data_IF_195596626108
#
_entry.id   IF_195596626108
#
_cell.length_a   1.000
_cell.length_b   1.000
_cell.length_c   1.000
_cell.angle_alpha   90.00
_cell.angle_beta   90.00
_cell.angle_gamma   90.00
#
_symmetry.space_group_name_H-M   'P 1'
#
loop_
_entity.id
_entity.type
_entity.pdbx_description
1 polymer ?
#
# COMPACT_ATOMS: atom_id res chain seq x y z
N UNK A 1 -10.33 6.26 -25.23
CA UNK A 1 -10.36 5.19 -23.86
C UNK A 1 -11.46 5.49 -22.58
N UNK A 2 -12.59 4.85 -22.10
CA UNK A 2 -12.84 5.57 -21.06
C UNK A 2 -12.16 5.81 -19.57
N UNK A 3 -12.16 6.34 -18.53
CA UNK A 3 -11.05 6.89 -17.42
C UNK A 3 -10.81 5.53 -17.03
N UNK A 4 -11.70 4.69 -16.37
CA UNK A 4 -11.60 3.78 -15.28
C UNK A 4 -10.76 2.16 -16.56
N UNK A 5 -11.40 2.41 -17.68
CA UNK A 5 -10.55 1.60 -18.49
C UNK A 5 -8.87 2.20 -18.24
N UNK A 6 -8.33 2.97 -18.76
CA UNK A 6 -6.99 3.75 -18.89
C UNK A 6 -6.29 3.26 -17.33
N UNK A 7 -7.36 3.67 -16.29
CA UNK A 7 -6.28 3.40 -15.25
C UNK A 7 -6.34 1.86 -14.73
N UNK A 8 -7.67 0.81 -14.99
CA UNK A 8 -7.24 -0.76 -15.00
C UNK A 8 -6.03 -1.25 -15.78
N UNK A 9 -6.05 -0.50 -17.09
CA UNK A 9 -4.87 -1.04 -18.08
C UNK A 9 -3.69 -0.66 -17.46
N UNK A 10 -3.25 0.84 -16.74
CA UNK A 10 -2.36 1.04 -16.30
C UNK A 10 -1.66 -0.12 -14.95
N UNK A 11 -2.58 -0.19 -14.07
CA UNK A 11 -2.24 -1.00 -13.10
C UNK A 11 -2.14 -2.41 -13.72
N UNK A 12 -2.79 -3.11 -14.41
CA UNK A 12 -2.30 -4.18 -15.30
C UNK A 12 -1.14 -4.19 -15.58
N UNK A 13 -0.41 -3.43 -16.47
CA UNK A 13 0.91 -2.61 -16.99
C UNK A 13 1.96 -2.75 -15.72
N UNK A 14 1.46 -1.51 -14.65
CA UNK A 14 2.32 -2.16 -13.21
C UNK A 14 2.46 -3.65 -12.65
N UNK A 15 1.37 -4.26 -13.03
CA UNK A 15 1.80 -5.72 -12.20
C UNK A 15 2.76 -6.55 -13.29
N UNK A 16 2.22 -6.93 -14.28
CA UNK A 16 3.50 -7.12 -15.58
C UNK A 16 4.28 -7.02 -14.91
N UNK A 17 4.90 -5.69 -15.23
CA UNK A 17 6.45 -4.92 -14.58
C UNK A 17 6.73 -5.95 -13.97
N UNK A 18 6.00 -5.23 -12.54
CA UNK A 18 6.31 -6.06 -11.47
C UNK A 18 7.19 -7.42 -11.21
N UNK A 19 5.77 -8.35 -12.00
CA UNK A 19 6.45 -9.88 -12.11
C UNK A 19 7.35 -9.88 -12.99
N UNK A 20 7.64 -9.15 -13.94
CA UNK A 20 8.34 -9.78 -15.23
C UNK A 20 9.79 -9.41 -15.19
N UNK A 21 9.67 -7.86 -14.80
CA UNK A 21 10.85 -7.12 -15.34
C UNK A 21 12.26 -7.25 -14.39
N UNK A 22 11.98 -7.62 -13.16
CA UNK A 22 13.44 -7.98 -12.17
C UNK A 22 13.80 -9.19 -13.26
N UNK A 23 13.29 -10.26 -13.17
CA UNK A 23 13.90 -11.27 -14.01
C UNK A 23 14.51 -10.74 -15.79
N UNK A 24 14.16 -9.72 -16.45
CA UNK A 24 14.79 -9.43 -17.83
C UNK A 24 15.97 -8.57 -17.34
N UNK A 25 15.98 -7.59 -15.91
CA UNK A 25 17.25 -6.89 -15.62
C UNK A 25 18.08 -7.35 -15.08
N UNK A 26 17.57 -8.64 -14.43
CA UNK A 26 18.72 -9.27 -13.48
C UNK A 26 20.19 -9.76 -14.67
N UNK A 27 20.26 -9.70 -15.74
CA UNK A 27 21.38 -10.04 -16.58
C UNK A 27 21.82 -8.70 -16.38
N UNK A 28 21.29 -7.51 -16.96
CA UNK A 28 21.58 -6.41 -17.29
C UNK A 28 22.68 -5.61 -15.63
N UNK A 29 21.84 -6.02 -14.37
CA UNK A 29 22.73 -5.84 -13.36
C UNK A 29 23.44 -6.25 -12.98
N UNK A 30 23.76 -8.16 -13.21
CA UNK A 30 25.17 -8.95 -13.31
C UNK A 30 26.34 -7.95 -14.21
N UNK A 31 25.63 -8.34 -15.65
CA UNK A 31 26.80 -7.76 -16.21
C UNK A 31 27.53 -6.14 -15.53
N UNK A 32 26.74 -5.25 -15.21
CA UNK A 32 27.35 -3.77 -14.64
C UNK A 32 27.86 -3.79 -13.86
N UNK A 33 27.98 -5.34 -12.65
CA UNK A 33 27.86 -5.30 -11.10
C UNK A 33 26.97 -4.69 -10.06
N UNK A 34 25.76 -4.53 -10.71
CA UNK A 34 24.95 -3.80 -9.51
C UNK A 34 24.17 -5.02 -9.29
N UNK A 35 24.75 -5.16 -7.78
CA UNK A 35 24.07 -6.51 -6.93
C UNK A 35 23.64 -5.78 -5.44
N UNK A 36 23.94 -4.50 -4.89
CA UNK A 36 23.04 -3.64 -4.15
C UNK A 36 21.82 -4.04 -3.98
N UNK A 37 21.26 -4.70 -2.76
CA UNK A 37 19.90 -4.40 -2.74
C UNK A 37 19.20 -3.01 -2.23
N UNK A 38 20.18 -2.31 -1.87
CA UNK A 38 19.22 -1.12 -1.51
C UNK A 38 18.87 0.17 -3.05
N UNK A 39 19.84 0.05 -3.78
CA UNK A 39 20.16 0.72 -5.46
C UNK A 39 19.28 -0.35 -6.15
N UNK A 40 19.62 -1.80 -5.90
CA UNK A 40 18.43 -2.32 -6.71
C UNK A 40 16.67 -2.04 -6.22
N UNK A 41 16.39 -1.54 -5.04
CA UNK A 41 15.54 -1.31 -4.52
C UNK A 41 15.06 0.14 -5.45
N UNK A 42 16.08 0.77 -5.00
CA UNK A 42 15.80 2.30 -5.96
C UNK A 42 15.60 2.33 -7.03
N UNK A 43 16.21 1.65 -8.16
CA UNK A 43 16.28 1.24 -9.86
C UNK A 43 14.70 0.66 -10.13
N UNK A 44 14.04 0.16 -9.30
CA UNK A 44 12.85 -0.91 -9.38
C UNK A 44 11.95 -0.25 -9.00
N UNK A 45 12.04 0.85 -7.39
CA UNK A 45 10.71 1.68 -7.67
C UNK A 45 10.84 3.27 -8.61
N UNK A 46 12.07 3.55 -9.49
CA UNK A 46 12.54 4.25 -10.28
C UNK A 46 11.32 3.60 -11.80
N UNK A 47 11.39 2.60 -12.05
CA UNK A 47 11.61 1.96 -13.34
C UNK A 47 9.89 1.43 -13.43
N UNK A 48 9.72 0.83 -12.05
CA UNK A 48 8.29 0.07 -11.96
C UNK A 48 7.15 1.00 -12.17
N UNK A 49 7.07 2.36 -11.24
CA UNK A 49 6.08 2.81 -10.63
C UNK A 49 6.55 4.54 -11.39
N UNK A 50 7.53 5.35 -10.83
CA UNK A 50 7.66 6.43 -11.02
C UNK A 50 7.71 6.89 -12.72
N UNK A 51 8.31 5.99 -13.95
CA UNK A 51 8.94 5.88 -15.33
C UNK A 51 7.30 6.05 -15.88
N UNK A 52 6.36 5.17 -15.37
CA UNK A 52 5.34 4.75 -15.81
C UNK A 52 4.07 5.69 -15.57
N UNK A 53 4.50 6.35 -15.17
CA UNK A 53 3.43 7.32 -13.72
C UNK A 53 3.68 9.04 -14.90
N UNK A 54 5.00 9.09 -14.57
CA UNK A 54 5.71 9.42 -16.23
C UNK A 54 5.09 9.17 -17.48
N UNK A 55 4.77 8.41 -18.36
CA UNK A 55 4.47 7.92 -19.53
C UNK A 55 3.09 8.53 -19.82
N UNK A 56 2.01 8.10 -18.60
CA UNK A 56 0.77 7.62 -18.60
C UNK A 56 0.53 9.46 -18.42
N UNK A 57 1.02 10.51 -17.93
CA UNK A 57 0.46 11.59 -17.81
C UNK A 57 0.77 12.13 -19.31
N UNK A 58 1.86 11.91 -19.76
CA UNK A 58 2.28 12.63 -21.34
C UNK A 58 1.43 11.43 -22.33
N UNK A 59 1.11 10.74 -21.98
CA UNK A 59 0.66 10.20 -23.77
C UNK A 59 -1.16 10.37 -23.13
N UNK A 60 -1.78 10.52 -22.01
CA UNK A 60 -3.10 10.46 -21.63
C UNK A 60 -3.16 12.44 -21.99
N UNK A 61 -2.18 12.96 -21.85
CA UNK A 61 -2.15 14.56 -22.17
C UNK A 61 -3.09 15.11 -20.43
N UNK A 62 -2.53 14.45 -19.49
CA UNK A 62 -3.57 14.89 -18.26
C UNK A 62 -2.88 15.75 -18.01
N UNK A 63 -3.50 16.59 -16.93
CA UNK A 63 -2.63 17.35 -16.12
C UNK A 63 -2.31 16.55 -14.77
N UNK A 64 -1.06 17.00 -14.56
CA UNK A 64 -0.17 16.80 -13.70
C UNK A 64 -0.69 16.38 -11.83
N UNK A 65 -0.85 18.03 -11.89
CA UNK A 65 -1.40 18.39 -10.69
C UNK A 65 -2.64 18.08 -10.26
N UNK A 66 -4.02 17.38 -11.49
CA UNK A 66 -4.84 17.13 -10.60
C UNK A 66 -4.71 15.71 -10.86
N UNK A 67 -4.01 14.82 -12.09
CA UNK A 67 -4.08 13.53 -11.89
C UNK A 67 -3.18 12.61 -10.57
N UNK A 68 -2.05 13.57 -9.61
CA UNK A 68 -1.85 13.48 -8.46
C UNK A 68 -2.36 14.20 -7.42
N UNK A 69 -3.02 14.87 -7.58
CA UNK A 69 -3.91 15.38 -6.27
C UNK A 69 -3.10 16.07 -5.67
N UNK A 70 -2.16 16.63 -5.96
CA UNK A 70 -1.00 18.17 -5.77
C UNK A 70 -1.91 19.45 -4.92
N UNK A 71 -2.54 18.73 -4.30
CA UNK A 71 -3.34 20.58 -3.19
C UNK A 71 -3.06 20.01 -2.02
N UNK A 72 -2.56 21.56 -1.44
CA UNK A 72 -2.03 21.93 -0.51
C UNK A 72 -3.38 21.64 0.70
N UNK A 73 -2.34 20.65 2.06
CA UNK A 73 -3.48 20.36 3.49
C UNK A 73 -3.01 21.37 4.50
N UNK A 74 -4.03 21.70 4.96
CA UNK A 74 -4.08 22.55 6.45
C UNK A 74 -3.51 21.85 7.53
N UNK A 75 -3.26 22.41 8.29
CA UNK A 75 -2.24 22.24 9.85
C UNK A 75 -3.35 21.09 10.61
N UNK A 76 -4.72 21.68 10.63
CA UNK A 76 -5.43 20.73 11.39
C UNK A 76 -6.03 19.30 10.80
N UNK A 77 -5.52 19.32 9.20
CA UNK A 77 -5.95 17.75 8.82
C UNK A 77 -4.71 17.12 8.97
N UNK A 78 -3.69 17.47 8.64
CA UNK A 78 -2.60 17.34 9.07
C UNK A 78 -2.52 16.56 10.02
N UNK A 79 -2.96 16.99 11.40
CA UNK A 79 -3.20 16.39 12.71
C UNK A 79 -3.51 15.44 12.80
N UNK A 80 -5.01 15.68 11.91
CA UNK A 80 -5.81 14.16 12.01
C UNK A 80 -5.41 13.25 10.99
N UNK A 81 -4.62 13.57 10.34
CA UNK A 81 -3.98 12.67 9.04
C UNK A 81 -2.44 11.62 9.67
N UNK A 82 -1.76 12.57 10.55
CA UNK A 82 -0.46 12.17 11.70
C UNK A 82 -1.40 11.10 12.48
N UNK A 83 -2.42 11.18 13.45
CA UNK A 83 -3.29 10.70 14.60
C UNK A 83 -3.99 9.60 13.50
N UNK A 84 -4.57 9.37 12.37
CA UNK A 84 -4.90 8.45 11.52
C UNK A 84 -3.73 7.44 10.81
N UNK A 85 -2.87 7.69 11.00
CA UNK A 85 -1.56 6.73 10.61
C UNK A 85 -1.40 5.73 11.76
N UNK A 86 -1.77 6.56 13.31
CA UNK A 86 -1.26 5.29 14.13
C UNK A 86 -2.81 4.70 14.33
N UNK A 87 -3.81 5.06 14.03
CA UNK A 87 -5.02 4.86 14.61
C UNK A 87 -5.58 3.47 13.40
N UNK A 88 -4.63 3.45 12.19
CA UNK A 88 -5.10 2.61 11.11
C UNK A 88 -4.19 1.02 11.61
N UNK A 89 -2.94 1.28 12.63
CA UNK A 89 -2.06 -0.08 12.74
C UNK A 89 -2.43 -1.03 13.70
N UNK A 90 -3.79 -0.59 14.26
CA UNK A 90 -4.22 -1.86 15.05
C UNK A 90 -5.36 -2.45 14.15
N UNK A 91 -5.91 -1.92 13.51
CA UNK A 91 -6.83 -2.76 12.31
C UNK A 91 -5.74 -3.31 11.01
N UNK A 92 -4.36 -2.64 10.84
CA UNK A 92 -3.54 -3.83 9.67
C UNK A 92 -3.30 -4.55 10.38
N UNK A 93 -2.67 -5.02 11.58
CA UNK A 93 -2.60 -6.05 12.56
C UNK A 93 -2.97 -6.70 12.95
N UNK A 94 -4.85 -6.81 12.84
CA UNK A 94 -5.67 -7.54 13.08
C UNK A 94 -5.35 -8.79 11.49
N UNK A 95 -5.75 -7.54 10.78
CA UNK A 95 -5.71 -8.59 8.96
C UNK A 95 -4.37 -9.05 8.76
N UNK A 96 -3.14 -8.58 9.34
CA UNK A 96 -1.83 -9.03 9.30
C UNK A 96 -1.63 -10.75 9.97
N UNK A 97 -2.75 -10.78 11.08
CA UNK A 97 -2.76 -11.76 12.07
C UNK A 97 -3.68 -12.83 11.46
N UNK A 98 -4.74 -12.02 10.56
CA UNK A 98 -5.40 -13.30 9.91
C UNK A 98 -4.66 -14.07 9.13
N UNK A 99 -3.66 -13.43 8.01
CA UNK A 99 -2.92 -13.95 6.73
C UNK A 99 -1.76 -14.76 7.62
N UNK A 100 -1.21 -14.27 8.57
CA UNK A 100 0.03 -14.74 9.25
C UNK A 100 -0.26 -16.42 10.04
N UNK A 101 -1.77 -16.76 9.82
CA UNK A 101 -2.14 -18.34 10.38
C UNK A 101 -1.82 -19.04 8.85
N UNK A 102 -1.95 -18.93 8.02
CA UNK A 102 -1.26 -19.75 6.74
C UNK A 102 -0.29 -19.62 6.20
N UNK A 103 0.08 -17.64 6.06
CA UNK A 103 1.60 -17.56 5.16
C UNK A 103 2.69 -17.04 6.53
N UNK A 104 4.00 -17.82 5.47
CA UNK A 104 4.92 -16.71 6.50
C UNK A 104 4.93 -15.59 6.12
N UNK A 105 5.70 -14.86 7.28
CA UNK A 105 6.30 -13.08 6.96
C UNK A 105 7.48 -13.52 6.86
N UNK A 106 7.92 -12.90 5.02
CA UNK A 106 8.99 -12.86 4.48
C UNK A 106 9.72 -11.43 4.52
N UNK A 107 8.90 -10.29 5.26
CA UNK A 107 9.01 -9.13 5.55
C UNK A 107 10.29 -9.36 6.36
N UNK A 108 10.33 -10.39 7.57
CA UNK A 108 11.57 -10.22 8.59
C UNK A 108 12.83 -10.77 7.78
N UNK A 109 12.53 -11.47 7.23
CA UNK A 109 14.25 -11.98 6.39
C UNK A 109 14.75 -11.24 5.27
N UNK A 110 13.73 -10.08 4.74
CA UNK A 110 14.15 -8.62 3.74
C UNK A 110 14.81 -7.80 4.73
N UNK A 111 14.00 -7.28 6.08
CA UNK A 111 14.46 -6.32 6.98
C UNK A 111 15.58 -6.62 7.80
N UNK A 112 15.80 -8.49 7.72
CA UNK A 112 17.29 -8.52 8.81
C UNK A 112 18.26 -8.48 7.37
N UNK A 113 18.16 -8.58 6.57
CA UNK A 113 19.04 -8.69 4.96
C UNK A 113 19.68 -7.19 5.06
N UNK A 114 18.71 -6.30 5.14
CA UNK A 114 18.97 -4.65 5.12
C UNK A 114 19.33 -3.90 6.44
N UNK A 115 19.53 -5.07 7.46
CA UNK A 115 19.30 -4.45 8.90
C UNK A 115 20.98 -3.90 9.46
N UNK A 116 22.06 -3.73 8.61
CA UNK A 116 22.93 -3.28 9.07
C UNK A 116 23.02 -1.48 8.69
N UNK A 117 21.99 -1.46 7.60
CA UNK A 117 21.49 -0.12 6.89
C UNK A 117 21.30 0.93 8.09
N UNK A 118 22.38 1.99 7.83
CA UNK A 118 22.17 3.25 8.63
C UNK A 118 20.48 3.72 9.30
N UNK A 119 20.05 3.96 9.97
CA UNK A 119 18.23 4.04 10.04
C UNK A 119 17.98 5.35 9.22
N UNK A 120 18.87 6.25 9.01
CA UNK A 120 18.24 7.25 8.05
C UNK A 120 18.16 6.63 6.54
N UNK A 121 18.94 5.91 6.33
CA UNK A 121 18.71 5.25 4.66
C UNK A 121 17.90 4.35 4.80
N UNK A 122 17.74 3.54 5.82
CA UNK A 122 16.34 2.32 5.89
C UNK A 122 15.32 3.20 5.86
N UNK A 123 15.04 4.32 6.98
CA UNK A 123 13.57 5.27 6.36
C UNK A 123 13.49 5.47 5.30
N UNK A 124 14.65 6.01 4.24
CA UNK A 124 14.13 6.88 3.48
C UNK A 124 13.75 5.26 2.10
N UNK A 125 14.58 4.19 1.92
CA UNK A 125 14.32 3.08 1.49
C UNK A 125 12.88 2.28 1.87
N UNK A 126 12.80 2.29 3.05
CA UNK A 126 11.65 1.06 3.32
C UNK A 126 10.34 2.14 3.56
N UNK A 127 10.30 3.37 4.03
CA UNK A 127 9.28 4.42 4.44
C UNK A 127 8.98 5.66 3.27
N UNK A 128 9.98 6.08 2.95
CA UNK A 128 9.77 7.10 2.49
C UNK A 128 9.67 7.35 0.56
N UNK A 129 10.61 6.24 0.25
CA UNK A 129 10.44 5.66 -1.08
C UNK A 129 9.17 5.10 -1.41
N UNK A 130 8.28 4.35 -0.62
CA UNK A 130 7.21 3.67 -1.46
C UNK A 130 5.65 4.62 -0.85
N UNK A 131 6.34 5.63 0.05
CA UNK A 131 5.22 6.61 0.72
C UNK A 131 5.16 7.43 -0.38
N UNK A 132 5.98 7.92 -1.40
CA UNK A 132 5.93 8.55 -3.01
C UNK A 132 5.05 7.90 -4.29
N UNK A 133 6.28 6.86 -4.47
CA UNK A 133 6.46 6.33 -5.79
C UNK A 133 4.67 4.79 -5.54
N UNK A 134 4.30 4.67 -4.67
CA UNK A 134 3.21 3.56 -4.56
C UNK A 134 2.05 4.51 -4.90
N UNK A 135 1.80 5.80 -3.65
CA UNK A 135 0.71 6.59 -3.50
C UNK A 135 0.48 7.46 -5.53
N UNK A 136 1.82 7.81 -5.62
CA UNK A 136 1.66 8.30 -7.32
C UNK A 136 1.03 6.55 -8.07
N UNK A 137 1.59 5.76 -7.62
CA UNK A 137 0.73 5.00 -9.25
C UNK A 137 -0.74 4.84 -8.55
N UNK A 138 -0.82 4.46 -7.38
CA UNK A 138 -2.10 3.98 -7.03
C UNK A 138 -3.12 5.32 -6.48
N UNK A 139 -2.84 6.02 -5.35
CA UNK A 139 -3.46 7.45 -5.11
C UNK A 139 -3.78 8.50 -6.50
N UNK A 140 -2.76 8.48 -7.15
CA UNK A 140 -2.30 9.52 -8.24
C UNK A 140 -2.84 8.69 -9.77
N UNK A 141 -2.60 7.75 -10.17
CA UNK A 141 -2.84 7.49 -11.70
C UNK A 141 -4.49 6.46 -11.30
N UNK A 142 -3.71 5.60 -10.42
CA UNK A 142 -4.99 4.82 -10.68
C UNK A 142 -6.32 5.49 -10.65
N UNK A 143 -6.51 6.24 -9.00
CA UNK A 143 -7.70 6.14 -8.59
C UNK A 143 -8.02 7.47 -8.94
N UNK A 144 -7.22 8.34 -9.83
CA UNK A 144 -8.01 9.41 -10.52
C UNK A 144 -8.86 9.38 -11.75
N UNK A 145 -8.18 8.05 -12.38
CA UNK A 145 -8.98 7.30 -13.45
C UNK A 145 -10.65 7.13 -12.73
N UNK A 146 -10.97 7.03 -11.70
CA UNK A 146 -11.93 6.60 -10.37
C UNK A 146 -12.84 7.60 -9.91
N UNK A 147 -12.22 9.21 -10.30
CA UNK A 147 -12.75 10.01 -10.03
C UNK A 147 -14.34 10.11 -10.41
N UNK A 148 -15.02 9.88 -11.37
CA UNK A 148 -16.57 9.90 -11.75
C UNK A 148 -17.33 8.50 -10.85
N UNK A 149 -16.39 7.72 -10.23
CA UNK A 149 -17.25 6.37 -9.43
C UNK A 149 -17.15 7.14 -8.09
N UNK A 150 -18.17 6.21 -7.75
CA UNK A 150 -18.58 6.12 -6.09
C UNK A 150 -17.52 6.07 -5.32
N UNK A 151 -17.10 6.87 -4.45
CA UNK A 151 -15.44 6.54 -3.54
C UNK A 151 -15.73 5.29 -2.70
N UNK A 152 -16.70 5.30 -2.21
CA UNK A 152 -16.61 3.25 -1.97
C UNK A 152 -16.06 2.44 -2.87
N UNK A 153 -16.76 2.18 -4.12
CA UNK A 153 -16.59 1.59 -5.34
C UNK A 153 -14.80 1.84 -5.43
N UNK A 154 -14.57 2.74 -5.73
CA UNK A 154 -12.98 3.46 -5.95
C UNK A 154 -12.36 2.59 -5.05
N UNK A 155 -12.53 2.63 -3.82
CA UNK A 155 -11.63 2.74 -2.32
C UNK A 155 -11.59 1.09 -2.39
N UNK A 156 -12.75 0.17 -2.59
CA UNK A 156 -12.69 -0.97 -2.81
C UNK A 156 -12.11 -1.65 -3.61
N UNK A 157 -11.71 -1.18 -5.10
CA UNK A 157 -10.94 -1.67 -6.56
C UNK A 157 -9.57 -1.05 -6.56
N UNK A 158 -9.42 0.09 -6.04
CA UNK A 158 -7.68 0.43 -5.29
C UNK A 158 -7.61 0.02 -4.28
N UNK A 159 -7.84 -0.51 -3.64
CA UNK A 159 -7.61 -1.06 -1.92
C UNK A 159 -6.87 -2.02 -2.61
N UNK A 160 -7.78 -3.13 -3.45
CA UNK A 160 -7.50 -4.42 -3.83
C UNK A 160 -6.09 -4.50 -4.58
N UNK A 161 -6.29 -3.66 -5.79
CA UNK A 161 -5.00 -2.96 -6.33
C UNK A 161 -3.93 -3.41 -5.77
N UNK A 162 -3.84 -2.19 -4.78
CA UNK A 162 -2.80 -1.43 -3.64
C UNK A 162 -2.39 -3.40 -2.67
N UNK A 163 -3.43 -4.23 -2.31
CA UNK A 163 -2.83 -5.27 -1.75
C UNK A 163 -2.28 -6.33 -2.68
N UNK A 164 -2.56 -6.21 -4.18
CA UNK A 164 -1.87 -7.37 -4.81
C UNK A 164 -0.52 -7.07 -5.20
N UNK A 165 -0.14 -4.87 -5.48
CA UNK A 165 0.99 -4.73 -5.70
C UNK A 165 1.82 -5.34 -4.71
N UNK A 166 1.44 -5.59 -3.79
CA UNK A 166 2.33 -6.17 -2.69
C UNK A 166 3.38 -7.61 -3.20
N UNK A 167 2.47 -8.63 -3.81
CA UNK A 167 3.28 -9.41 -4.51
C UNK A 167 3.30 -10.77 -3.92
N UNK A 168 2.55 -10.55 -2.14
CA UNK A 168 2.49 -11.18 -0.78
C UNK A 168 1.45 -11.96 0.09
N UNK A 169 1.63 -12.92 0.05
CA UNK A 169 0.03 -12.91 0.31
C UNK A 169 -0.60 -13.05 1.81
N UNK A 170 0.87 -12.67 2.77
CA UNK A 170 0.70 -12.28 4.26
C UNK A 170 0.24 -11.07 4.10
N UNK A 171 0.98 -9.66 2.66
CA UNK A 171 0.46 -8.68 2.92
C UNK A 171 -0.78 -8.61 2.44
N UNK A 172 -0.80 -8.91 1.81
CA UNK A 172 -2.27 -8.52 0.66
C UNK A 172 -3.59 -8.03 1.49
N UNK A 173 -3.96 -9.22 2.50
CA UNK A 173 -5.31 -8.54 3.17
C UNK A 173 -5.22 -7.33 4.20
N UNK A 174 -3.99 -6.72 5.13
CA UNK A 174 -3.87 -5.58 5.55
C UNK A 174 -3.48 -4.62 4.50
N UNK A 175 -2.64 -4.59 3.49
CA UNK A 175 -2.42 -3.90 2.41
C UNK A 175 -3.92 -3.40 1.94
N UNK A 176 -4.27 -4.65 0.98
CA UNK A 176 -5.92 -4.04 0.97
C UNK A 176 -6.69 -3.08 1.74
N UNK A 177 -6.86 -3.27 2.78
CA UNK A 177 -7.68 -2.54 3.89
C UNK A 177 -7.33 -1.31 4.21
N UNK A 178 -5.74 -0.98 4.31
CA UNK A 178 -4.92 -0.01 4.32
C UNK A 178 -5.68 0.56 2.78
N UNK A 179 -5.26 0.41 1.78
CA UNK A 179 -5.69 0.85 0.62
C UNK A 179 -7.09 1.66 0.27
N UNK A 180 -7.94 0.76 0.62
CA UNK A 180 -9.25 1.20 0.99
C UNK A 180 -9.31 2.59 1.80
N UNK A 181 -8.85 2.69 2.91
CA UNK A 181 -9.02 3.55 3.73
C UNK A 181 -8.20 5.05 2.94
N UNK A 182 -6.34 4.49 2.63
CA UNK A 182 -5.95 5.83 1.90
C UNK A 182 -6.77 6.25 0.58
N UNK A 183 -7.62 5.36 -0.22
CA UNK A 183 -8.17 5.93 -1.24
C UNK A 183 -9.27 6.77 -0.24
N UNK A 184 -10.08 6.55 0.36
CA UNK A 184 -10.77 7.59 0.98
C UNK A 184 -10.75 8.67 1.63
N UNK A 185 -9.47 8.30 2.20
CA UNK A 185 -8.62 9.84 2.76
C UNK A 185 -8.25 10.82 1.44
N UNK A 186 -7.65 10.20 0.32
CA UNK A 186 -7.48 11.14 -0.60
C UNK A 186 -8.97 11.90 -1.40
N UNK A 187 -9.79 11.28 -1.05
CA UNK A 187 -11.44 11.52 -1.82
C UNK A 187 -11.77 12.67 -0.72
N UNK A 188 -11.12 12.66 0.65
CA UNK A 188 -11.58 13.54 1.74
C UNK A 188 -10.65 15.01 1.83
N UNK A 189 -9.88 14.78 0.99
CA UNK A 189 -8.79 15.77 1.54
C UNK A 189 -8.48 16.25 -0.22
N UNK A 190 -8.66 15.37 -1.13
CA UNK A 190 -8.11 16.05 -2.52
C UNK A 190 -6.59 15.91 -2.89
N UNK A 191 -6.14 15.36 -1.76
CA UNK A 191 -4.22 15.53 -1.70
C UNK A 191 -3.68 13.94 -1.34
N UNK A 192 -2.62 13.46 -2.62
CA UNK A 192 -2.22 12.54 -2.13
C UNK A 192 -1.03 12.81 -0.88
N UNK A 193 -0.82 13.89 -0.75
CA UNK A 193 0.10 13.65 0.33
C UNK A 193 -0.49 13.83 1.72
N UNK A 194 -1.51 13.60 1.70
CA UNK A 194 -2.34 13.13 3.21
C UNK A 194 -1.76 11.73 3.36
N UNK A 195 -2.02 10.91 2.61
CA UNK A 195 -1.51 10.03 1.96
C UNK A 195 -0.26 9.15 2.16
N UNK A 196 -0.10 10.27 1.38
CA UNK A 196 1.86 9.77 1.72
C UNK A 196 2.45 9.94 2.90
N UNK A 197 1.82 10.73 3.93
CA UNK A 197 2.33 11.22 5.27
C UNK A 197 1.83 9.75 5.92
N UNK A 198 0.77 8.96 5.99
CA UNK A 198 0.16 8.25 6.80
C UNK A 198 1.31 6.89 6.21
N UNK A 199 1.16 6.88 4.73
CA UNK A 199 1.90 5.10 4.40
C UNK A 199 3.43 5.71 5.15
N UNK A 200 4.17 6.58 5.21
CA UNK A 200 5.13 7.41 5.74
C UNK A 200 5.65 6.77 7.28
N UNK A 201 4.21 7.12 8.10
CA UNK A 201 4.19 6.81 9.87
C UNK A 201 3.93 5.45 9.58
N UNK A 202 3.37 4.64 9.12
CA UNK A 202 3.25 3.30 9.43
C UNK A 202 4.52 2.52 8.56
N UNK A 203 5.14 2.54 7.90
CA UNK A 203 6.21 1.96 7.43
C UNK A 203 7.32 2.55 8.48
N UNK A 204 7.18 3.65 8.67
CA UNK A 204 8.64 4.69 9.44
C UNK A 204 8.67 3.74 11.04
N UNK A 205 7.06 3.42 11.25
CA UNK A 205 6.63 3.08 12.87
C UNK A 205 7.43 1.58 12.75
N UNK A 206 6.87 1.17 11.56
CA UNK A 206 7.77 -0.45 11.66
C UNK A 206 9.46 -0.56 11.35
N UNK A 207 10.21 0.21 10.83
CA UNK A 207 11.88 0.02 10.62
C UNK A 207 12.22 1.00 12.03
N UNK A 208 11.36 2.24 12.63
CA UNK A 208 12.10 2.59 13.62
C UNK A 208 11.89 1.21 14.85
N UNK A 209 10.65 1.02 15.08
CA UNK A 209 10.81 -0.05 16.09
C UNK A 209 11.80 -1.65 16.10
N UNK A 210 11.43 -1.85 14.36
CA UNK A 210 12.80 -2.57 14.23
C UNK A 210 14.40 -2.53 14.55
N UNK A 211 13.95 -0.87 14.40
CA UNK A 211 15.89 -0.66 14.81
C UNK A 211 16.21 -0.24 16.50
N UNK A 212 15.38 0.12 16.93
CA UNK A 212 14.81 -0.32 18.55
C UNK A 212 15.40 -1.43 19.48
N UNK A 213 14.37 -2.30 19.09
CA UNK A 213 14.17 -3.82 19.10
C UNK A 213 16.09 -4.30 18.80
N UNK A 214 16.76 -3.62 18.26
CA UNK A 214 17.83 -4.44 17.49
C UNK A 214 19.36 -3.86 18.23
N UNK A 215 18.77 -2.43 19.10
CA UNK A 215 19.67 -1.68 19.62
C UNK A 215 19.50 -2.18 21.00
N UNK A 216 18.15 -2.41 21.76
CA UNK A 216 17.77 -3.09 22.88
C UNK A 216 18.25 -4.33 23.25
N UNK A 217 17.96 -5.22 22.37
CA UNK A 217 18.07 -6.80 22.67
C UNK A 217 19.04 -7.53 21.81
N UNK A 218 19.94 -7.09 20.71
CA UNK A 218 20.74 -7.50 20.23
C UNK A 218 19.99 -8.34 19.10
N UNK A 219 21.21 -8.28 18.05
CA UNK A 219 20.59 -9.19 16.89
C UNK A 219 20.34 -10.70 17.23
N UNK A 220 21.08 -11.17 17.97
CA UNK A 220 20.62 -12.43 18.29
C UNK A 220 18.99 -12.48 18.76
N UNK A 221 18.78 -11.38 19.61
CA UNK A 221 17.24 -12.01 19.92
C UNK A 221 16.33 -11.67 18.67
N UNK A 222 16.80 -10.65 17.79
CA UNK A 222 15.53 -10.89 16.87
C UNK A 222 15.65 -12.28 16.08
N UNK A 223 16.65 -12.59 15.47
CA UNK A 223 17.03 -14.19 14.62
C UNK A 223 16.34 -15.22 15.83
N UNK A 224 16.35 -14.91 17.36
CA UNK A 224 15.82 -16.32 18.24
C UNK A 224 14.49 -15.90 17.82
N UNK A 225 13.73 -15.13 18.07
CA UNK A 225 12.46 -14.78 17.60
C UNK A 225 12.00 -15.34 16.35
N UNK A 226 12.73 -14.88 15.43
CA UNK A 226 12.46 -15.15 13.89
C UNK A 226 12.33 -16.57 13.84
N UNK A 227 12.97 -17.50 14.65
CA UNK A 227 12.99 -18.80 14.62
C UNK A 227 11.58 -19.48 15.63
N UNK A 228 11.45 -18.40 16.50
CA UNK A 228 10.29 -19.36 17.82
C UNK A 228 9.02 -19.66 17.07
N UNK A 229 7.96 -20.38 17.41
CA UNK A 229 7.13 -20.89 17.03
C UNK A 229 6.33 -20.27 16.17
N UNK A 230 6.44 -20.67 14.64
CA UNK A 230 5.50 -19.64 13.82
C UNK A 230 3.88 -19.76 14.53
N UNK A 231 2.99 -18.56 14.60
CA UNK A 231 2.21 -18.31 14.01
C UNK A 231 0.90 -19.50 13.80
N UNK A 232 1.15 -19.93 12.80
CA UNK A 232 0.87 -21.01 12.13
C UNK A 232 1.06 -22.57 12.75
N UNK A 233 1.94 -23.04 14.23
CA UNK A 233 1.81 -23.99 14.81
C UNK A 233 0.81 -23.37 16.03
N UNK A 234 0.33 -22.92 16.21
CA UNK A 234 -0.63 -23.03 17.14
C UNK A 234 -1.78 -23.18 17.18
N UNK A 235 -2.28 -23.98 18.20
CA UNK A 235 -3.64 -24.99 18.82
C UNK A 235 -5.03 -23.65 17.99
N UNK A 236 -5.56 -24.20 17.66
CA UNK A 236 -6.79 -23.89 16.82
C UNK A 236 -7.37 -22.83 18.24
N UNK A 237 -7.94 -22.88 19.30
CA UNK A 237 -8.12 -22.24 20.37
C UNK A 237 -7.41 -21.07 21.00
N UNK A 238 -6.10 -21.10 20.55
CA UNK A 238 -5.54 -20.05 21.02
C UNK A 238 -6.03 -19.30 19.27
N UNK A 239 -5.41 -19.70 18.26
CA UNK A 239 -5.91 -18.61 17.32
C UNK A 239 -7.57 -18.21 17.19
N UNK A 240 -8.36 -18.73 17.36
CA UNK A 240 -9.66 -17.64 17.91
C UNK A 240 -9.64 -17.20 18.45
N UNK A 241 -9.04 -17.13 19.81
CA UNK A 241 -8.74 -16.12 20.88
C UNK A 241 -8.08 -14.82 20.49
N UNK A 242 -6.92 -15.28 20.07
CA UNK A 242 -6.32 -13.86 18.91
C UNK A 242 -7.15 -13.22 18.17
N UNK A 243 -8.06 -13.91 17.38
CA UNK A 243 -9.05 -13.35 16.36
C UNK A 243 -9.72 -12.44 17.12
N UNK A 244 -10.36 -13.19 18.02
CA UNK A 244 -11.72 -12.65 19.21
C UNK A 244 -10.64 -11.11 20.03
N UNK A 245 -9.61 -11.02 20.21
CA UNK A 245 -9.26 -9.61 20.82
C UNK A 245 -8.49 -8.93 20.35
N UNK A 246 -7.88 -9.00 18.87
CA UNK A 246 -7.47 -8.00 18.23
C UNK A 246 -8.86 -7.94 16.92
N UNK A 247 -9.77 -8.73 16.72
CA UNK A 247 -11.11 -7.97 16.07
C UNK A 247 -11.87 -7.35 16.88
N UNK A 248 -12.03 -7.20 18.07
CA UNK A 248 -12.90 -6.63 18.89
C UNK A 248 -11.85 -4.82 19.07
N UNK A 249 -10.56 -5.09 19.05
CA UNK A 249 -9.34 -3.98 18.86
C UNK A 249 -9.89 -3.21 17.38
N UNK A 250 -9.84 -3.67 16.48
CA UNK A 250 -9.44 -3.59 15.06
C UNK A 250 -11.27 -3.04 14.79
N UNK A 251 -12.54 -3.30 15.64
CA UNK A 251 -13.26 -2.58 15.62
C UNK A 251 -13.33 -1.24 15.88
N UNK A 252 -13.24 -1.10 16.96
CA UNK A 252 -12.77 -0.28 17.82
C UNK A 252 -12.48 1.13 17.31
N UNK A 253 -11.13 0.64 16.68
CA UNK A 253 -10.13 1.55 15.70
C UNK A 253 -10.86 1.84 14.56
N UNK A 254 -11.52 0.84 13.80
CA UNK A 254 -12.32 1.12 12.77
C UNK A 254 -13.40 2.36 12.60
N UNK A 255 -13.92 2.40 13.99
CA UNK A 255 -14.74 3.19 14.39
C UNK A 255 -14.04 4.79 14.44
N UNK A 256 -12.85 4.84 14.58
CA UNK A 256 -12.14 5.91 14.90
C UNK A 256 -11.99 6.34 13.65
N UNK A 257 -11.24 4.97 12.69
CA UNK A 257 -10.76 5.98 11.64
C UNK A 257 -12.06 6.40 10.79
N UNK A 258 -12.84 5.99 10.85
CA UNK A 258 -14.08 6.28 10.21
C UNK A 258 -14.55 7.92 10.70
N UNK A 259 -14.84 8.21 11.62
CA UNK A 259 -14.76 9.17 12.62
C UNK A 259 -13.73 10.66 12.36
N UNK A 260 -12.52 9.78 11.97
CA UNK A 260 -11.63 10.90 11.69
C UNK A 260 -11.55 10.95 9.99
N UNK A 261 -12.09 10.34 8.91
CA UNK A 261 -12.28 11.06 7.63
C UNK A 261 -13.26 11.18 7.72
N UNK A 262 -14.42 11.58 7.65
CA UNK A 262 -15.94 12.37 8.09
C UNK A 262 -15.64 13.68 8.62
N UNK A 263 -14.53 13.28 9.31
CA UNK A 263 -14.14 15.14 10.16
C UNK A 263 -13.42 15.66 8.82
N UNK A 264 -12.35 14.80 8.42
CA UNK A 264 -11.67 15.79 7.35
C UNK A 264 -12.82 16.09 6.06
N UNK A 265 -13.27 14.98 5.59
CA UNK A 265 -14.31 15.26 4.40
C UNK A 265 -15.09 16.52 5.17
N UNK A 266 -15.84 16.58 6.37
CA UNK A 266 -16.38 17.77 6.89
C UNK A 266 -15.93 19.05 6.69
N UNK A 267 -14.63 19.32 6.90
CA UNK A 267 -13.82 20.46 7.03
C UNK A 267 -13.55 20.98 5.39
N UNK A 268 -13.36 19.91 4.78
CA UNK A 268 -12.78 19.94 3.01
C UNK A 268 -13.86 20.68 2.60
N UNK A 269 -15.10 19.98 2.83
CA UNK A 269 -16.65 20.59 2.29
C UNK A 269 -16.80 21.77 2.55
N UNK A 270 -16.94 22.22 4.16
CA UNK A 270 -16.68 23.63 4.43
C UNK A 270 -15.98 24.83 3.58
N UNK A 271 -15.01 24.41 3.16
CA UNK A 271 -13.66 25.29 2.41
C UNK A 271 -13.54 25.06 0.99
N UNK A 272 -14.80 24.66 0.62
CA UNK A 272 -15.03 24.33 -0.97
C UNK A 272 -13.90 23.70 -1.62
N UNK A 273 -12.99 22.86 -0.99
CA UNK A 273 -11.79 21.48 -1.75
C UNK A 273 -12.50 20.50 -2.20
N UNK A 274 -13.38 20.03 -1.45
CA UNK A 274 -14.28 18.66 -2.43
C UNK A 274 -15.99 19.08 -2.31
N UNK A 275 -16.58 18.66 -3.43
CA UNK A 275 -18.24 18.49 -2.91
C UNK A 275 -18.56 17.34 -2.52
N UNK A 276 -19.59 17.67 -1.74
CA UNK A 276 -20.49 16.20 -1.61
C UNK A 276 -20.90 15.26 -2.72
N UNK A 277 -20.40 14.06 -2.48
CA UNK A 277 -20.56 12.95 -3.35
C UNK A 277 -22.00 12.45 -3.37
N UNK A 278 -22.50 12.80 -4.43
CA UNK A 278 -23.56 12.23 -4.50
C UNK A 278 -23.33 10.38 -5.06
N UNK A 279 -24.27 9.61 -4.32
CA UNK A 279 -23.74 8.24 -4.65
C UNK A 279 -23.59 7.78 -5.84
N UNK A 280 -24.40 8.34 -7.29
CA UNK A 280 -24.60 8.15 -8.05
C UNK A 280 -23.46 7.95 -9.01
N UNK A 281 -23.07 6.89 -9.73
CA UNK A 281 -22.02 6.63 -10.39
C UNK A 281 -21.87 7.12 -11.92
N UNK A 282 -21.66 8.64 -12.17
CA UNK A 282 -21.74 9.39 -13.46
C UNK A 282 -20.51 8.23 -14.43
N UNK A 283 -20.07 7.59 -14.28
CA UNK A 283 -18.72 7.00 -15.18
C UNK A 283 -19.59 6.54 -16.53
N UNK A 284 -20.25 6.14 -16.49
CA UNK A 284 -20.96 5.12 -17.34
C UNK A 284 -20.30 4.00 -18.05
N UNK A 285 -18.85 3.93 -17.09
CA UNK A 285 -17.56 2.88 -17.06
C UNK A 285 -17.76 1.88 -16.38
N UNK A 286 -17.49 0.49 -17.04
CA UNK A 286 -17.86 -0.58 -16.11
C UNK A 286 -15.91 -0.66 -15.28
N UNK A 287 -16.08 -0.83 -14.42
CA UNK A 287 -15.54 -0.91 -13.66
C UNK A 287 -14.66 -2.53 -13.69
N UNK A 288 -15.49 -3.68 -13.70
CA UNK A 288 -14.99 -5.07 -14.15
C UNK A 288 -15.35 -4.62 -16.31
N UNK A 289 -13.87 -4.67 -16.19
CA UNK A 289 -13.51 -4.29 -17.68
C UNK A 289 -12.44 -5.38 -18.22
N UNK A 290 -11.79 -5.92 -19.23
CA UNK A 290 -10.86 -6.63 -19.17
C UNK A 290 -9.16 -6.88 -18.64
N UNK A 291 -8.99 -5.70 -18.52
CA UNK A 291 -7.86 -4.98 -17.39
C UNK A 291 -8.04 -5.74 -16.37
N UNK A 292 -8.85 -5.24 -15.59
CA UNK A 292 -9.41 -5.56 -14.36
C UNK A 292 -9.21 -6.79 -14.64
N UNK A 293 -10.13 -7.76 -15.07
CA UNK A 293 -10.17 -9.10 -15.04
C UNK A 293 -8.53 -9.88 -15.35
N UNK A 294 -8.03 -9.46 -15.90
CA UNK A 294 -6.74 -9.37 -16.67
C UNK A 294 -5.62 -9.31 -15.18
N UNK A 295 -5.76 -8.53 -14.05
CA UNK A 295 -5.20 -7.93 -13.02
C UNK A 295 -5.11 -9.21 -12.10
N UNK A 296 -6.82 -9.44 -11.92
CA UNK A 296 -7.25 -10.36 -11.24
C UNK A 296 -6.17 -12.10 -11.33
N UNK A 297 -6.35 -12.02 -12.55
CA UNK A 297 -6.07 -13.59 -13.26
C UNK A 297 -4.56 -13.83 -13.16
N UNK A 298 -3.98 -12.33 -13.57
CA UNK A 298 -2.30 -12.91 -13.40
C UNK A 298 -1.85 -12.84 -11.78
N UNK A 299 -2.25 -11.95 -11.05
CA UNK A 299 -1.91 -12.22 -9.47
C UNK A 299 -2.28 -13.49 -9.47
N UNK A 300 -3.61 -14.11 -9.34
CA UNK A 300 -3.95 -15.50 -9.05
C UNK A 300 -3.07 -16.51 -9.42
N UNK A 301 -2.23 -16.09 -10.65
CA UNK A 301 -1.47 -17.75 -10.89
C UNK A 301 -0.35 -17.13 -10.85
N UNK A 302 0.10 -15.87 -10.63
CA UNK A 302 1.82 -15.82 -10.01
C UNK A 302 1.92 -16.26 -8.57
N UNK A 303 0.40 -16.01 -7.80
CA UNK A 303 0.38 -16.53 -6.09
C UNK A 303 0.55 -17.91 -6.06
N UNK A 304 -0.26 -18.74 -6.70
CA UNK A 304 -0.43 -19.80 -7.02
C UNK A 304 1.27 -20.66 -7.13
N UNK A 305 1.59 -20.17 -8.18
CA UNK A 305 2.77 -20.53 -8.54
C UNK A 305 3.97 -20.14 -7.41
N UNK A 306 3.77 -19.43 -7.06
CA UNK A 306 4.77 -18.36 -5.92
C UNK A 306 3.91 -19.93 -4.40
N UNK A 307 3.70 -19.89 -4.05
CA UNK A 307 3.24 -21.15 -3.56
C UNK A 307 3.46 -22.45 -3.31
N UNK A 308 3.40 -22.73 -4.69
CA UNK A 308 3.48 -24.32 -4.99
C UNK A 308 5.04 -24.55 -5.19
N UNK A 309 5.79 -23.36 -6.08
CA UNK A 309 7.07 -23.82 -5.97
C UNK A 309 8.46 -22.75 -5.09
N UNK A 310 7.30 -23.51 -3.46
CA UNK A 310 8.58 -22.95 -2.44
C UNK A 310 8.95 -24.18 -2.33
#
# INVERSE_FOLDING_TARGET
MKKVFKANLYFLIILLLEIFLPYGLRPIYEKFGVSDVRILLVLSHAIIFLIPAIIYVIVTKSSARDTFKLNKLYLKDVLLIILLGFVCQPIMTFFALITSFFFENKIGAFMTGIGSTPYILLLMLVAVLPAITEEVTIRGVVLSGYDNTNKYKAALVTGLFFGMLHLDPQQFLYATVLGFILALVVRATKSIFATAIIHFLINGTSVTMQKLINIIFGKEYLMEQATEKSVQSLPINEKLIMVAVFGAIAIVFASFVYLIIRKLEERNIKRGIIVLEKHEDYSGDKVINWPFIGCIIVYIIFMTISIIVK
#
